data_IF_341133384962
#
_entry.id   IF_341133384962
#
_cell.length_a   1.000
_cell.length_b   1.000
_cell.length_c   1.000
_cell.angle_alpha   90.00
_cell.angle_beta   90.00
_cell.angle_gamma   90.00
#
_symmetry.space_group_name_H-M   'P 1'
#
loop_
_entity.id
_entity.type
_entity.pdbx_description
1 polymer ?
#
# COMPACT_ATOMS: atom_id res chain seq x y z
N UNK A 1 25.81 8.84 21.06
CA UNK A 1 25.67 10.00 20.06
C UNK A 1 24.61 10.78 20.54
N UNK A 2 24.01 11.74 20.66
CA UNK A 2 22.68 12.36 20.64
C UNK A 2 21.59 12.32 19.06
N UNK A 3 20.62 11.52 19.56
CA UNK A 3 19.92 11.18 18.69
C UNK A 3 19.62 12.29 17.43
N UNK A 4 19.48 13.91 17.71
CA UNK A 4 19.44 15.12 16.85
C UNK A 4 20.69 15.08 16.34
N UNK A 5 21.76 14.57 16.75
CA UNK A 5 23.01 14.93 15.89
C UNK A 5 23.09 13.08 14.73
N UNK A 6 22.42 12.52 15.11
CA UNK A 6 22.51 11.31 14.20
C UNK A 6 21.06 11.63 13.02
N UNK A 7 20.18 12.08 13.20
CA UNK A 7 19.37 12.25 12.44
C UNK A 7 19.47 13.99 11.44
N UNK A 8 20.15 14.96 12.55
CA UNK A 8 21.07 15.78 11.33
C UNK A 8 21.87 15.36 10.49
N UNK A 9 22.69 14.32 10.76
CA UNK A 9 23.88 13.97 10.25
C UNK A 9 22.92 12.74 8.77
N UNK A 10 21.88 12.45 9.47
CA UNK A 10 21.44 11.14 8.04
C UNK A 10 20.27 12.59 7.15
N UNK A 11 20.14 12.98 7.90
CA UNK A 11 19.45 14.27 6.97
C UNK A 11 20.25 14.94 5.66
N UNK A 12 21.47 15.74 6.65
CA UNK A 12 22.55 16.01 5.65
C UNK A 12 23.03 15.30 4.44
N UNK A 13 22.89 13.88 4.86
CA UNK A 13 23.69 13.10 3.64
C UNK A 13 23.01 12.30 2.89
N UNK A 14 21.19 12.23 3.39
CA UNK A 14 20.56 11.81 2.61
C UNK A 14 19.52 12.98 1.87
N UNK A 15 19.46 14.22 2.40
CA UNK A 15 19.05 14.80 1.27
C UNK A 15 19.85 16.14 0.81
N UNK A 16 21.01 15.90 1.08
CA UNK A 16 21.55 17.14 0.37
C UNK A 16 21.73 18.30 1.09
N UNK A 17 21.58 19.16 -0.18
CA UNK A 17 21.21 20.27 0.22
C UNK A 17 19.84 20.77 -0.36
N UNK A 18 18.91 20.03 -0.20
CA UNK A 18 17.51 19.73 -0.23
C UNK A 18 16.73 20.02 1.34
N UNK A 19 15.35 20.30 1.44
CA UNK A 19 14.90 19.78 2.78
C UNK A 19 14.54 18.89 3.18
N UNK A 20 14.65 18.71 4.97
CA UNK A 20 14.39 17.36 5.24
C UNK A 20 13.99 17.77 6.54
N UNK A 21 12.53 16.79 7.12
CA UNK A 21 12.51 17.18 8.58
C UNK A 21 12.62 15.62 9.58
N UNK A 22 13.29 15.80 10.79
CA UNK A 22 13.10 14.99 12.03
C UNK A 22 11.77 15.20 12.06
N UNK A 23 11.37 13.71 12.27
CA UNK A 23 9.99 12.97 13.05
C UNK A 23 10.32 11.85 13.66
N UNK A 24 9.18 12.53 15.05
CA UNK A 24 9.18 11.84 16.34
C UNK A 24 7.58 11.62 17.06
N UNK A 25 7.50 10.60 17.22
CA UNK A 25 5.94 9.70 17.52
C UNK A 25 5.39 10.94 19.09
N UNK A 26 6.17 11.43 19.59
CA UNK A 26 5.81 12.50 20.48
C UNK A 26 5.67 13.94 19.74
N UNK A 27 5.77 14.21 18.83
CA UNK A 27 5.71 15.57 18.53
C UNK A 27 4.86 15.61 17.01
N UNK A 28 3.86 16.44 16.95
CA UNK A 28 3.13 16.92 15.58
C UNK A 28 3.61 18.18 14.66
N UNK A 29 3.30 17.29 13.56
CA UNK A 29 4.21 18.42 12.27
C UNK A 29 3.12 19.27 12.15
N UNK A 30 1.87 19.63 12.38
CA UNK A 30 0.87 20.59 12.52
C UNK A 30 0.15 20.00 11.44
N UNK A 31 0.03 19.53 10.53
CA UNK A 31 -0.39 18.60 9.05
C UNK A 31 -1.87 17.97 9.35
N UNK A 32 -2.69 17.84 8.32
CA UNK A 32 -3.72 17.17 8.68
C UNK A 32 -3.28 15.83 8.00
N UNK A 33 -3.97 14.68 8.87
CA UNK A 33 -3.63 13.06 8.13
C UNK A 33 -4.62 12.74 6.91
N UNK A 34 -3.74 12.37 6.17
CA UNK A 34 -3.97 12.11 5.05
C UNK A 34 -3.00 10.41 4.76
N UNK A 35 -4.06 9.29 4.30
CA UNK A 35 -3.38 8.44 3.41
C UNK A 35 -3.06 8.31 2.04
N UNK A 36 -1.80 8.47 1.81
CA UNK A 36 -0.97 8.48 0.81
C UNK A 36 -0.67 6.90 -0.19
N UNK A 37 -1.69 6.36 -0.04
CA UNK A 37 -2.49 4.98 -0.51
C UNK A 37 -1.60 3.91 -0.51
N UNK A 38 -1.02 3.81 0.74
CA UNK A 38 0.10 2.91 0.80
C UNK A 38 -0.68 1.72 2.39
N UNK A 39 -1.59 2.17 2.26
CA UNK A 39 -2.24 1.29 4.01
C UNK A 39 -2.87 -0.02 3.70
N UNK A 40 -2.90 -1.42 3.65
CA UNK A 40 -3.18 -2.01 3.41
C UNK A 40 -4.68 -2.92 3.70
N UNK A 41 -4.54 -2.67 5.56
CA UNK A 41 -5.53 -2.91 6.25
C UNK A 41 -5.25 -1.82 7.33
N UNK A 42 -6.42 -1.75 7.78
CA UNK A 42 -6.35 -1.20 9.32
C UNK A 42 -7.20 -1.51 10.31
N UNK A 43 -7.11 -2.29 10.88
CA UNK A 43 -7.50 -2.79 12.15
C UNK A 43 -7.84 -2.33 13.63
N UNK A 44 -8.55 -2.26 14.70
CA UNK A 44 -8.40 -1.89 15.95
C UNK A 44 -6.98 -1.94 16.56
N UNK A 45 -6.40 -3.08 16.27
CA UNK A 45 -4.80 -3.93 16.51
C UNK A 45 -4.05 -3.28 15.82
N UNK A 46 -4.33 -3.60 15.06
CA UNK A 46 -2.78 -3.25 13.79
C UNK A 46 -3.04 -2.54 12.15
N UNK A 47 -2.89 -1.81 12.27
CA UNK A 47 -1.84 -1.37 10.61
C UNK A 47 -1.14 -2.11 10.03
N UNK A 48 -1.58 -2.18 8.32
CA UNK A 48 -0.07 -2.69 7.35
C UNK A 48 -0.21 -2.12 6.37
N UNK A 49 0.88 -1.72 6.30
CA UNK A 49 1.25 -1.01 4.56
C UNK A 49 2.18 -1.86 3.59
N UNK A 50 1.45 -1.65 2.38
CA UNK A 50 2.41 -1.95 1.28
C UNK A 50 3.23 -1.66 0.90
N UNK A 51 4.53 -3.04 0.55
CA UNK A 51 5.96 -2.56 0.37
C UNK A 51 6.52 -2.40 -0.73
N UNK A 52 7.24 -1.59 -1.13
CA UNK A 52 7.70 -1.29 -2.95
C UNK A 52 6.99 -1.68 -4.46
N UNK A 53 7.47 -2.24 -4.94
CA UNK A 53 7.24 -2.70 -6.49
C UNK A 53 5.87 -3.81 -6.54
N UNK A 54 5.83 -4.67 -5.00
CA UNK A 54 4.85 -5.10 -4.94
C UNK A 54 2.99 -4.84 -5.02
N UNK A 55 3.03 -3.73 -5.09
CA UNK A 55 1.83 -2.56 -5.26
C UNK A 55 1.33 -3.18 -6.21
N UNK A 56 1.69 -3.00 -7.09
CA UNK A 56 1.16 -3.94 -8.09
C UNK A 56 1.08 -5.30 -9.03
N UNK A 57 1.35 -6.07 -7.80
CA UNK A 57 0.67 -7.25 -7.66
C UNK A 57 -0.41 -7.58 -8.54
N UNK A 58 -0.69 -9.04 -9.11
CA UNK A 58 -1.89 -8.86 -9.66
C UNK A 58 -2.20 -8.04 -11.44
N UNK A 59 -1.49 -7.12 -11.48
CA UNK A 59 -1.80 -6.06 -12.32
C UNK A 59 -1.20 -6.65 -14.16
N UNK A 60 0.00 -7.54 -13.79
CA UNK A 60 0.24 -8.42 -15.48
C UNK A 60 -1.04 -9.42 -15.77
N UNK A 61 -1.12 -10.27 -14.25
CA UNK A 61 -2.47 -11.15 -14.63
C UNK A 61 -3.71 -10.78 -14.94
N UNK A 62 -3.97 -9.57 -14.29
CA UNK A 62 -5.06 -8.66 -14.72
C UNK A 62 -5.04 -8.03 -15.76
N UNK A 63 -3.81 -7.64 -16.90
CA UNK A 63 -3.52 -7.32 -18.49
C UNK A 63 -3.83 -8.63 -19.05
N UNK A 64 -2.96 -9.50 -18.79
CA UNK A 64 -3.07 -10.55 -19.66
C UNK A 64 -4.39 -11.37 -19.56
N UNK A 65 -5.04 -11.22 -18.14
CA UNK A 65 -6.57 -11.94 -17.96
C UNK A 65 -7.55 -11.41 -18.61
N UNK A 66 -7.96 -10.16 -18.20
CA UNK A 66 -8.78 -9.43 -18.19
C UNK A 66 -8.77 -9.08 -19.65
N UNK A 67 -7.54 -8.55 -20.20
CA UNK A 67 -7.72 -7.65 -22.19
C UNK A 67 -7.29 -9.00 -22.80
N UNK A 68 -6.08 -9.65 -22.38
CA UNK A 68 -5.93 -10.72 -23.44
C UNK A 68 -6.97 -11.60 -23.43
N UNK A 69 -7.31 -12.41 -22.43
CA UNK A 69 -8.15 -13.85 -22.48
C UNK A 69 -9.89 -13.32 -22.72
N UNK A 70 -9.91 -11.56 -23.19
CA UNK A 70 -11.21 -11.64 -23.37
C UNK A 70 -11.06 -11.01 -24.56
N UNK A 71 -9.68 -10.89 -25.34
CA UNK A 71 -9.69 -10.27 -26.47
C UNK A 71 -9.90 -12.30 -27.30
N UNK A 72 -9.15 -12.78 -26.76
CA UNK A 72 -9.22 -14.37 -26.81
C UNK A 72 -10.67 -14.80 -27.22
N UNK A 73 -11.53 -14.83 -26.13
CA UNK A 73 -13.12 -14.68 -25.97
C UNK A 73 -14.12 -14.01 -27.07
N UNK A 74 -13.34 -13.34 -27.13
CA UNK A 74 -14.27 -12.11 -28.69
C UNK A 74 -13.65 -12.62 -29.75
N UNK A 75 -12.51 -13.25 -30.38
CA UNK A 75 -11.91 -13.78 -30.82
C UNK A 75 -12.80 -14.91 -31.64
N UNK A 76 -12.83 -16.01 -30.28
CA UNK A 76 -13.32 -17.27 -30.56
C UNK A 76 -14.84 -17.05 -30.81
N UNK A 77 -15.85 -16.09 -30.76
CA UNK A 77 -16.85 -16.03 -30.70
C UNK A 77 -17.02 -15.16 -32.16
N UNK A 78 -15.93 -14.34 -32.97
CA UNK A 78 -15.69 -14.21 -34.12
C UNK A 78 -15.93 -15.17 -35.13
N UNK A 79 -14.88 -16.07 -34.69
CA UNK A 79 -14.83 -17.63 -35.36
C UNK A 79 -15.85 -18.06 -35.65
N UNK A 80 -16.93 -18.55 -34.59
CA UNK A 80 -18.49 -19.00 -34.64
C UNK A 80 -19.08 -18.36 -35.54
N UNK A 81 -19.33 -16.87 -35.31
CA UNK A 81 -19.89 -16.07 -36.55
C UNK A 81 -20.02 -16.57 -37.82
N UNK A 82 -18.26 -16.59 -38.03
CA UNK A 82 -17.70 -17.02 -40.03
C UNK A 82 -18.08 -18.41 -39.75
N UNK A 83 -18.17 -19.47 -39.31
CA UNK A 83 -18.52 -20.69 -39.08
C UNK A 83 -17.55 -21.76 -38.90
N UNK A 84 -16.50 -21.01 -37.97
CA UNK A 84 -14.84 -21.53 -37.92
C UNK A 84 -14.93 -22.43 -36.49
N UNK A 85 -16.15 -23.31 -36.10
CA UNK A 85 -16.37 -23.59 -34.71
C UNK A 85 -15.10 -24.33 -34.59
N UNK A 86 -14.53 -25.22 -34.97
CA UNK A 86 -13.07 -26.10 -34.64
C UNK A 86 -12.27 -25.25 -34.18
N UNK A 87 -11.93 -23.57 -34.80
CA UNK A 87 -11.03 -22.76 -34.67
C UNK A 87 -11.00 -22.35 -33.52
N UNK A 88 -12.25 -21.80 -33.28
CA UNK A 88 -12.93 -21.21 -31.65
C UNK A 88 -12.36 -21.89 -30.71
N UNK A 89 -13.12 -23.39 -30.81
CA UNK A 89 -12.58 -23.87 -29.53
C UNK A 89 -10.97 -23.84 -29.37
N UNK A 90 -10.42 -24.01 -30.09
CA UNK A 90 -8.62 -23.39 -30.65
C UNK A 90 -8.26 -22.55 -29.49
N UNK A 91 -9.26 -21.58 -30.03
CA UNK A 91 -8.75 -20.05 -29.19
C UNK A 91 -9.30 -19.92 -27.97
N UNK A 92 -10.08 -20.17 -27.81
CA UNK A 92 -11.38 -20.41 -26.03
C UNK A 92 -10.11 -21.45 -24.98
N UNK A 93 -8.99 -22.36 -25.79
CA UNK A 93 -8.21 -23.30 -24.99
C UNK A 93 -6.94 -23.11 -25.02
N UNK A 94 -7.01 -21.52 -25.44
CA UNK A 94 -5.70 -20.44 -25.41
C UNK A 94 -5.53 -19.27 -24.58
N UNK A 95 -7.12 -19.35 -24.17
CA UNK A 95 -7.41 -18.13 -23.17
C UNK A 95 -6.87 -18.33 -21.72
N UNK A 96 -7.02 -20.30 -21.86
CA UNK A 96 -6.69 -20.79 -20.43
C UNK A 96 -5.80 -20.45 -19.70
N UNK A 97 -4.10 -21.08 -20.22
CA UNK A 97 -3.14 -20.41 -19.96
C UNK A 97 -2.83 -19.16 -19.65
N UNK A 98 -2.77 -18.13 -20.90
CA UNK A 98 -2.72 -17.04 -20.48
C UNK A 98 -3.09 -16.33 -19.29
N UNK A 99 -4.41 -16.98 -18.44
CA UNK A 99 -4.84 -16.21 -17.73
C UNK A 99 -3.99 -17.17 -16.13
N UNK A 100 -3.84 -18.48 -16.34
CA UNK A 100 -3.72 -19.32 -15.25
C UNK A 100 -2.27 -19.42 -15.09
N UNK A 101 -1.46 -19.01 -16.01
CA UNK A 101 -0.09 -19.33 -15.75
C UNK A 101 0.26 -17.96 -15.16
N UNK A 102 0.02 -16.49 -15.43
CA UNK A 102 0.88 -15.61 -14.86
C UNK A 102 0.26 -15.51 -13.72
N UNK A 103 -1.15 -15.83 -13.08
CA UNK A 103 -1.89 -16.01 -12.34
C UNK A 103 -0.89 -16.62 -11.27
N UNK A 104 -0.82 -17.88 -11.61
CA UNK A 104 -0.11 -18.97 -10.62
C UNK A 104 1.24 -18.52 -9.89
N UNK A 105 1.83 -17.99 -11.54
CA UNK A 105 3.77 -17.32 -11.21
C UNK A 105 3.30 -15.96 -10.07
N UNK A 106 2.11 -15.17 -10.02
CA UNK A 106 2.05 -14.12 -9.00
C UNK A 106 1.57 -14.81 -7.64
N UNK A 107 1.20 -15.81 -7.70
CA UNK A 107 0.53 -15.95 -6.65
C UNK A 107 1.55 -17.06 -6.05
N UNK A 108 2.27 -17.72 -6.74
CA UNK A 108 3.70 -18.86 -5.59
C UNK A 108 4.53 -18.38 -5.37
N UNK A 109 4.75 -16.67 -6.14
CA UNK A 109 5.54 -16.41 -5.67
C UNK A 109 5.80 -15.32 -4.14
N UNK A 110 6.28 -15.84 -3.06
CA UNK A 110 6.08 -15.16 -1.56
C UNK A 110 5.69 -13.27 -1.98
N UNK A 111 5.38 -13.03 -1.37
CA UNK A 111 4.97 -11.82 -0.98
C UNK A 111 6.11 -11.05 0.08
N UNK A 112 6.48 -10.00 -0.31
CA UNK A 112 7.41 -9.20 0.92
C UNK A 112 6.48 -9.24 2.07
N UNK A 113 6.72 -9.57 3.29
CA UNK A 113 5.63 -9.21 4.21
C UNK A 113 5.42 -7.57 4.74
N UNK A 114 4.18 -7.18 4.36
CA UNK A 114 3.51 -5.84 4.81
C UNK A 114 4.58 -5.05 5.92
N UNK A 115 4.52 -3.79 6.38
CA UNK A 115 5.09 -3.03 7.37
C UNK A 115 4.03 -3.14 8.21
N UNK A 116 4.07 -3.43 9.45
CA UNK A 116 3.05 -3.86 10.36
C UNK A 116 3.12 -2.90 12.06
N UNK A 117 2.15 -2.44 11.63
CA UNK A 117 2.24 -1.47 12.89
C UNK A 117 0.84 -2.03 13.86
N UNK A 118 1.72 -2.00 15.69
CA UNK A 118 1.01 -3.18 16.07
C UNK A 118 0.82 -2.02 17.12
N UNK A 119 -0.43 -1.71 17.61
CA UNK A 119 -0.98 -1.05 18.38
C UNK A 119 -1.64 -0.81 19.91
N UNK A 120 -1.61 -2.15 20.47
CA UNK A 120 -1.24 -2.99 21.30
C UNK A 120 -0.17 -2.73 21.86
N UNK A 121 1.17 -3.55 21.48
CA UNK A 121 2.70 -3.20 22.14
C UNK A 121 3.13 -2.01 22.07
N UNK A 122 2.82 -1.01 20.70
CA UNK A 122 3.10 0.01 20.31
C UNK A 122 4.23 -0.14 20.16
N UNK A 123 4.48 -0.93 18.72
CA UNK A 123 5.80 -1.54 17.89
C UNK A 123 5.45 -1.63 16.93
N UNK A 124 6.80 -1.05 15.71
CA UNK A 124 6.51 -1.43 14.40
C UNK A 124 7.72 -2.23 14.04
N UNK A 125 6.84 -3.19 13.25
CA UNK A 125 7.82 -4.63 12.42
C UNK A 125 7.65 -4.18 10.76
N UNK A 126 8.85 -4.73 10.50
CA UNK A 126 9.23 -5.05 9.92
C UNK A 126 9.80 -6.52 9.11
N UNK A 127 9.65 -7.38 8.10
CA UNK A 127 10.34 -8.68 7.51
C UNK A 127 11.25 -8.27 6.43
N UNK A 128 12.46 -8.17 6.28
CA UNK A 128 13.55 -7.96 5.16
C UNK A 128 13.89 -9.55 5.08
N UNK A 129 13.88 -10.48 3.88
CA UNK A 129 15.09 -11.17 2.89
C UNK A 129 15.44 -11.95 4.31
N UNK A 130 13.79 -12.27 5.00
CA UNK A 130 13.81 -13.32 6.26
C UNK A 130 14.88 -12.63 7.80
N UNK A 131 15.27 -11.51 7.81
CA UNK A 131 15.54 -10.85 8.52
C UNK A 131 14.01 -10.00 9.21
N UNK A 132 13.85 -10.30 10.75
CA UNK A 132 13.26 -9.11 11.44
C UNK A 132 13.59 -7.83 11.68
N UNK A 133 12.94 -6.83 11.48
CA UNK A 133 12.99 -5.78 12.16
C UNK A 133 11.91 -5.10 12.54
N UNK A 134 12.42 -4.62 14.22
CA UNK A 134 11.50 -3.74 14.75
C UNK A 134 11.88 -2.56 15.52
N UNK A 135 10.91 -1.63 15.78
CA UNK A 135 11.29 -0.43 16.53
C UNK A 135 9.97 -0.17 17.28
N UNK A 136 10.31 0.33 18.57
CA UNK A 136 9.07 0.89 19.57
C UNK A 136 8.79 2.16 19.25
N UNK A 137 7.17 2.56 19.09
CA UNK A 137 6.77 3.54 18.63
C UNK A 137 6.86 4.78 19.27
N UNK A 138 7.46 4.81 20.63
CA UNK A 138 7.60 5.59 22.04
C UNK A 138 8.97 6.22 21.10
N UNK A 139 9.64 5.58 20.72
CA UNK A 139 11.14 6.15 20.52
C UNK A 139 11.17 5.90 18.80
N UNK A 140 10.48 5.97 17.53
CA UNK A 140 10.62 5.86 16.45
C UNK A 140 11.41 7.28 16.15
N UNK A 141 12.26 7.40 15.55
CA UNK A 141 12.72 8.23 14.27
C UNK A 141 12.49 8.10 13.08
N UNK A 142 11.81 8.93 12.88
CA UNK A 142 11.78 9.02 11.09
C UNK A 142 12.55 9.87 9.89
N UNK A 143 12.94 10.26 9.16
CA UNK A 143 12.91 11.36 8.60
C UNK A 143 12.51 11.37 7.36
N UNK A 144 11.63 12.77 6.83
CA UNK A 144 11.08 12.63 5.77
C UNK A 144 12.07 13.64 5.04
N UNK A 145 12.20 13.75 3.79
CA UNK A 145 13.15 14.11 3.00
C UNK A 145 12.80 14.48 1.18
N UNK A 146 13.09 15.49 1.09
CA UNK A 146 12.58 15.89 -0.64
C UNK A 146 14.08 15.12 -1.23
N UNK A 147 13.93 14.67 -2.44
CA UNK A 147 15.12 14.48 -3.38
C UNK A 147 14.91 14.65 -4.89
N UNK A 148 15.62 14.95 -5.88
CA UNK A 148 15.47 15.08 -7.15
C UNK A 148 15.85 13.56 -7.98
N UNK A 149 14.77 12.83 -8.46
CA UNK A 149 15.16 11.88 -9.43
C UNK A 149 15.48 12.41 -10.75
N UNK A 150 16.66 12.33 -11.36
CA UNK A 150 16.59 12.40 -12.95
C UNK A 150 16.82 11.12 -13.29
N UNK A 151 15.76 10.76 -13.76
CA UNK A 151 15.69 9.84 -15.37
C UNK A 151 15.55 10.28 -16.38
N UNK A 152 16.46 8.97 -17.10
CA UNK A 152 16.45 9.26 -18.99
C UNK A 152 15.19 9.36 -19.52
N UNK A 153 13.92 9.04 -19.23
CA UNK A 153 13.18 9.24 -19.83
C UNK A 153 11.65 9.82 -18.82
N UNK A 154 12.18 10.70 -17.37
CA UNK A 154 11.01 11.55 -16.41
C UNK A 154 11.58 12.50 -16.31
N UNK A 155 12.82 13.19 -16.67
CA UNK A 155 13.12 14.23 -16.68
C UNK A 155 13.56 14.49 -14.90
N UNK A 156 13.90 15.80 -14.67
CA UNK A 156 14.02 16.01 -13.23
C UNK A 156 12.72 16.12 -12.76
N UNK A 157 12.70 15.12 -11.75
CA UNK A 157 11.13 15.24 -10.89
C UNK A 157 11.62 14.88 -9.83
N UNK A 158 10.44 16.09 -8.69
CA UNK A 158 11.16 16.11 -7.12
C UNK A 158 10.24 14.93 -6.71
N UNK A 159 10.43 14.15 -5.70
CA UNK A 159 9.77 13.20 -4.44
C UNK A 159 10.38 13.30 -3.38
N UNK A 160 9.56 12.93 -2.48
CA UNK A 160 9.92 12.96 -1.51
C UNK A 160 9.83 11.24 -0.82
N UNK A 161 10.61 11.21 -0.27
CA UNK A 161 10.68 9.63 0.93
C UNK A 161 10.43 9.58 2.41
N UNK A 162 9.55 8.49 3.36
CA UNK A 162 9.74 8.84 4.39
C UNK A 162 10.24 7.54 4.70
N UNK A 163 11.03 7.65 5.42
CA UNK A 163 12.37 6.76 6.27
C UNK A 163 11.96 6.75 7.73
N UNK A 164 12.36 5.49 8.48
CA UNK A 164 11.80 5.25 9.66
C UNK A 164 13.17 4.11 9.78
N UNK A 165 13.85 4.92 10.69
CA UNK A 165 15.00 4.11 11.74
C UNK A 165 14.44 2.33 12.45
N UNK A 166 15.12 1.31 11.83
CA UNK A 166 14.52 0.06 12.30
C UNK A 166 15.71 -0.84 13.02
N UNK A 167 15.67 -1.38 14.21
CA UNK A 167 17.08 -2.10 14.50
C UNK A 167 16.31 -3.53 14.47
N UNK A 168 17.74 -4.70 13.75
CA UNK A 168 17.28 -5.57 13.57
C UNK A 168 17.17 -6.80 15.14
N UNK A 169 15.98 -7.49 15.10
CA UNK A 169 15.99 -8.60 15.75
C UNK A 169 16.68 -9.26 16.18
N UNK A 170 17.50 -9.39 17.48
CA UNK A 170 18.89 -9.93 18.09
C UNK A 170 19.77 -9.36 18.10
N UNK A 171 20.15 -8.16 16.92
CA UNK A 171 21.45 -7.25 16.67
C UNK A 171 20.93 -6.15 16.77
N UNK A 172 20.42 -5.28 18.35
CA UNK A 172 20.75 -3.96 18.08
C UNK A 172 21.19 -2.89 17.97
N UNK A 173 22.61 -3.49 17.71
CA UNK A 173 23.67 -2.23 17.04
C UNK A 173 23.37 -2.40 15.56
N UNK A 174 22.66 -3.31 14.56
CA UNK A 174 22.56 -3.25 13.41
C UNK A 174 20.95 -1.95 12.85
N UNK A 175 20.87 -1.43 12.61
CA UNK A 175 19.92 -0.24 12.64
C UNK A 175 20.02 -0.04 10.59
N UNK A 176 18.57 0.39 10.54
CA UNK A 176 18.74 0.37 9.29
C UNK A 176 17.75 1.49 8.84
N UNK A 177 17.73 1.78 7.69
CA UNK A 177 16.72 3.28 6.78
C UNK A 177 15.71 2.13 6.40
N UNK A 178 14.26 1.96 6.59
CA UNK A 178 13.33 1.85 6.15
C UNK A 178 12.33 2.58 5.46
N UNK A 179 12.09 2.49 3.73
CA UNK A 179 11.18 3.41 3.38
C UNK A 179 9.74 2.98 3.63
N UNK A 180 8.81 3.74 3.97
CA UNK A 180 7.53 3.27 4.68
C UNK A 180 6.28 3.69 3.35
N UNK A 181 6.83 3.85 2.17
CA UNK A 181 6.29 4.13 0.97
C UNK A 181 6.85 4.02 -0.48
N UNK A 182 6.51 4.28 -1.63
CA UNK A 182 6.86 4.61 -2.73
C UNK A 182 7.21 6.14 -2.69
N UNK A 183 8.60 6.36 -3.09
CA UNK A 183 8.71 8.12 -3.04
C UNK A 183 7.94 8.97 -4.25
N UNK A 184 7.91 8.40 -5.65
CA UNK A 184 7.82 8.69 -6.59
C UNK A 184 5.85 9.12 -6.74
N UNK A 185 6.46 10.83 -7.10
CA UNK A 185 5.01 11.25 -7.37
C UNK A 185 4.73 12.08 -5.91
N UNK A 186 5.22 12.35 -4.53
CA UNK A 186 5.02 13.08 -3.44
C UNK A 186 5.81 14.12 -3.19
N UNK A 187 5.18 15.16 -2.19
CA UNK A 187 5.76 16.30 -1.83
C UNK A 187 6.49 15.77 -0.61
N UNK A 188 6.70 16.48 0.38
CA UNK A 188 7.30 17.01 1.40
C UNK A 188 6.20 16.93 2.50
N UNK A 189 5.20 17.88 2.10
CA UNK A 189 4.07 18.15 3.17
C UNK A 189 2.95 17.11 3.06
N UNK A 190 2.82 16.40 1.54
CA UNK A 190 1.95 14.92 1.68
C UNK A 190 2.77 14.22 2.55
N UNK A 191 3.78 13.81 2.81
CA UNK A 191 4.68 12.73 3.48
C UNK A 191 4.87 13.39 5.16
N UNK A 192 4.81 14.50 5.40
CA UNK A 192 4.17 14.97 6.45
C UNK A 192 2.77 14.48 6.88
N UNK A 193 1.54 14.93 5.80
CA UNK A 193 0.72 14.49 6.42
C UNK A 193 0.11 13.08 6.54
N UNK A 194 0.97 11.83 5.88
CA UNK A 194 1.23 10.39 6.20
C UNK A 194 1.36 10.61 7.31
N UNK A 195 2.77 10.56 7.70
CA UNK A 195 3.27 10.68 9.31
C UNK A 195 1.94 10.92 10.29
N UNK A 196 1.13 11.62 9.80
CA UNK A 196 0.27 12.61 11.26
C UNK A 196 -0.78 11.38 11.11
N UNK A 197 -1.26 10.53 9.69
CA UNK A 197 -2.08 9.59 9.68
C UNK A 197 -1.54 8.56 10.70
N UNK A 198 -0.17 8.11 10.17
CA UNK A 198 0.32 7.19 11.41
C UNK A 198 0.18 7.63 13.11
N UNK A 199 0.29 8.14 13.09
CA UNK A 199 0.71 9.52 14.67
C UNK A 199 -0.95 9.11 14.92
N UNK A 200 -1.59 10.05 14.47
CA UNK A 200 -2.93 9.64 14.86
C UNK A 200 -3.49 8.27 15.50
N UNK A 201 -3.12 7.18 14.21
CA UNK A 201 -3.58 6.07 14.48
C UNK A 201 -2.78 5.33 15.58
N UNK A 202 -1.82 5.94 15.80
CA UNK A 202 -1.08 5.44 17.00
C UNK A 202 -1.16 5.53 18.72
N UNK A 203 -1.77 7.22 18.35
CA UNK A 203 -1.74 7.77 19.75
C UNK A 203 -2.80 7.82 19.75
N UNK A 204 -3.86 8.15 19.33
CA UNK A 204 -5.20 8.55 19.40
C UNK A 204 -6.04 7.61 19.14
N UNK A 205 -5.94 6.89 18.54
CA UNK A 205 -7.09 5.49 18.40
C UNK A 205 -7.26 4.90 16.85
N UNK A 206 -7.76 3.74 17.10
CA UNK A 206 -8.21 3.40 15.75
C UNK A 206 -8.91 3.88 14.73
N UNK A 207 -9.96 4.90 15.61
CA UNK A 207 -10.48 5.65 14.26
C UNK A 207 -10.16 7.39 14.56
N UNK A 208 -10.29 8.22 13.89
CA UNK A 208 -9.73 9.71 14.35
C UNK A 208 -10.58 10.63 13.18
N UNK A 209 -10.57 11.72 13.96
CA UNK A 209 -11.24 12.56 12.73
C UNK A 209 -10.12 13.38 11.50
N UNK A 210 -10.66 14.71 10.74
CA UNK A 210 -9.98 15.25 9.76
C UNK A 210 -8.46 16.32 10.68
N UNK A 211 -8.40 15.96 11.80
CA UNK A 211 -7.56 17.03 12.76
C UNK A 211 -7.20 15.85 13.42
N UNK A 212 -6.94 14.45 13.09
CA UNK A 212 -6.27 13.47 13.77
C UNK A 212 -6.93 13.01 15.58
N UNK A 213 -7.61 13.85 15.91
CA UNK A 213 -8.22 13.97 17.40
C UNK A 213 -9.02 12.55 16.66
N UNK A 214 -9.04 11.43 18.28
CA UNK A 214 -9.99 10.45 18.67
C UNK A 214 -11.00 10.72 17.89
N UNK A 215 -11.77 9.99 17.64
CA UNK A 215 -13.27 9.44 17.12
C UNK A 215 -14.03 8.12 17.32
N UNK A 216 -15.13 8.20 17.73
CA UNK A 216 -15.98 7.12 17.82
C UNK A 216 -16.30 6.64 16.39
N UNK A 217 -16.53 7.25 15.34
CA UNK A 217 -17.00 6.94 14.03
C UNK A 217 -16.00 6.62 13.18
N UNK A 218 -16.30 5.77 12.23
CA UNK A 218 -14.86 5.37 11.35
C UNK A 218 -15.22 5.39 9.84
N UNK A 219 -15.72 7.29 9.61
CA UNK A 219 -16.24 7.43 8.63
C UNK A 219 -15.45 8.56 7.88
N UNK A 220 -14.37 9.04 8.40
CA UNK A 220 -13.10 9.95 7.95
C UNK A 220 -11.98 8.61 7.50
N UNK A 221 -11.56 7.14 8.23
CA UNK A 221 -11.14 6.79 8.01
C UNK A 221 -11.42 5.55 6.86
N UNK A 222 -12.46 5.15 7.09
CA UNK A 222 -13.30 5.06 5.39
C UNK A 222 -13.39 5.47 4.25
N UNK A 223 -13.46 6.55 4.46
CA UNK A 223 -13.27 7.95 3.25
C UNK A 223 -11.66 8.12 2.66
N UNK A 224 -10.81 7.82 3.37
CA UNK A 224 -9.46 7.89 3.59
C UNK A 224 -9.03 6.71 2.85
N UNK A 225 -9.48 5.59 3.13
CA UNK A 225 -9.00 4.10 2.48
C UNK A 225 -9.96 4.42 1.53
N UNK A 226 -11.17 4.53 1.08
CA UNK A 226 -11.81 4.14 -0.29
C UNK A 226 -11.63 5.42 -1.27
N UNK A 227 -10.79 6.15 -1.54
CA UNK A 227 -9.50 6.81 -2.02
C UNK A 227 -8.81 6.27 -3.05
N UNK A 228 -8.33 5.12 -2.39
CA UNK A 228 -7.54 3.81 -3.27
C UNK A 228 -8.18 3.64 -5.00
N UNK A 229 -7.12 3.87 -5.84
CA UNK A 229 -7.51 3.82 -7.12
C UNK A 229 -7.64 2.19 -7.53
N UNK A 230 -8.92 1.94 -7.84
CA UNK A 230 -9.09 0.39 -8.28
C UNK A 230 -10.00 0.95 -9.86
N UNK A 231 -9.44 -0.28 -10.60
CA UNK A 231 -10.08 -0.58 -11.46
C UNK A 231 -11.12 -0.74 -12.05
N UNK A 232 -11.31 -2.03 -10.62
CA UNK A 232 -12.80 -2.27 -10.45
C UNK A 232 -14.04 -1.49 -10.29
N UNK A 233 -13.67 -0.49 -9.54
CA UNK A 233 -14.34 0.50 -9.01
C UNK A 233 -14.73 1.78 -9.98
N UNK A 234 -13.92 1.90 -10.52
CA UNK A 234 -14.12 3.12 -11.66
C UNK A 234 -15.18 2.86 -12.76
N UNK A 235 -15.53 1.78 -12.81
CA UNK A 235 -16.70 1.72 -13.79
C UNK A 235 -18.29 1.93 -12.77
N UNK A 236 -18.03 1.46 -11.77
CA UNK A 236 -19.08 1.65 -10.79
C UNK A 236 -19.46 3.34 -10.30
N UNK A 237 -18.12 4.29 -10.08
CA UNK A 237 -18.13 5.38 -9.67
C UNK A 237 -18.62 6.23 -11.04
N UNK A 238 -17.96 6.15 -12.08
CA UNK A 238 -18.62 7.22 -12.88
C UNK A 238 -19.73 6.95 -13.63
N UNK A 239 -20.81 5.97 -13.69
CA UNK A 239 -22.08 5.75 -13.76
C UNK A 239 -22.83 5.81 -12.59
N UNK A 240 -22.25 6.19 -11.39
CA UNK A 240 -23.21 7.29 -10.67
C UNK A 240 -23.20 8.17 -10.36
N UNK A 241 -21.64 8.99 -10.92
CA UNK A 241 -21.92 10.68 -11.50
C UNK A 241 -22.60 11.19 -12.81
N UNK A 242 -22.67 9.94 -13.92
CA UNK A 242 -23.44 9.88 -15.12
C UNK A 242 -24.88 10.59 -14.53
N UNK A 243 -25.62 9.17 -13.79
CA UNK A 243 -26.93 9.58 -13.04
C UNK A 243 -27.23 10.61 -12.15
N UNK A 244 -26.48 11.16 -11.42
CA UNK A 244 -26.32 12.34 -10.94
C UNK A 244 -26.42 13.51 -11.90
N UNK A 245 -25.59 13.77 -12.58
CA UNK A 245 -25.59 14.70 -14.04
C UNK A 245 -26.93 14.58 -14.81
N UNK A 246 -26.90 13.09 -14.90
CA UNK A 246 -28.85 12.90 -15.95
C UNK A 246 -29.45 13.77 -15.18
N UNK A 247 -29.79 13.62 -13.74
CA UNK A 247 -30.83 14.28 -12.72
C UNK A 247 -30.75 15.66 -12.88
N UNK A 248 -29.83 15.92 -12.35
CA UNK A 248 -29.52 17.86 -12.50
C UNK A 248 -29.58 18.22 -13.83
N UNK A 249 -29.05 17.65 -15.24
CA UNK A 249 -29.60 18.41 -16.19
C UNK A 249 -31.25 17.64 -16.84
N UNK A 250 -32.31 17.56 -16.15
CA UNK A 250 -33.10 17.02 -16.70
C UNK A 250 -32.68 15.86 -17.80
N UNK A 251 -32.00 14.97 -17.68
CA UNK A 251 -31.63 14.14 -19.11
C UNK A 251 -31.72 14.60 -20.29
N UNK A 252 -31.28 16.04 -20.19
CA UNK A 252 -30.94 16.38 -21.42
C UNK A 252 -29.31 17.01 -21.14
N UNK A 253 -28.83 16.34 -22.74
CA UNK A 253 -27.84 17.48 -22.83
C UNK A 253 -26.29 16.77 -21.72
N UNK A 254 -26.40 15.55 -20.75
CA UNK A 254 -25.61 15.16 -19.83
C UNK A 254 -24.53 14.15 -20.85
N UNK A 255 -24.19 13.96 -21.51
CA UNK A 255 -23.18 12.97 -22.20
C UNK A 255 -22.11 13.64 -22.66
N UNK A 256 -21.24 13.47 -22.66
CA UNK A 256 -19.92 14.41 -23.07
C UNK A 256 -19.06 13.13 -23.85
N UNK A 257 -18.14 13.36 -24.89
CA UNK A 257 -17.71 12.05 -25.83
C UNK A 257 -16.91 11.63 -25.12
N UNK A 258 -15.96 12.47 -23.71
CA UNK A 258 -15.34 11.68 -22.69
C UNK A 258 -15.55 10.80 -21.96
N UNK A 259 -17.31 10.77 -21.76
CA UNK A 259 -17.95 9.74 -21.00
C UNK A 259 -17.87 8.60 -21.18
N UNK A 260 -18.29 8.85 -22.67
CA UNK A 260 -17.93 7.19 -23.93
C UNK A 260 -16.82 6.53 -23.61
N UNK A 261 -15.59 7.42 -23.82
CA UNK A 261 -14.38 6.69 -23.72
C UNK A 261 -13.86 6.44 -22.11
N UNK A 262 -14.83 6.96 -20.98
CA UNK A 262 -14.55 6.76 -19.62
C UNK A 262 -15.36 5.20 -19.47
N UNK A 263 -16.46 5.08 -20.15
CA UNK A 263 -16.95 4.05 -20.07
C UNK A 263 -16.23 2.64 -20.55
N UNK A 264 -16.12 3.27 -21.64
CA UNK A 264 -15.15 1.84 -22.66
C UNK A 264 -14.09 1.64 -21.89
N UNK A 265 -13.69 2.46 -21.39
CA UNK A 265 -12.20 2.10 -20.64
C UNK A 265 -12.41 1.71 -19.35
N UNK A 266 -13.50 2.05 -18.35
CA UNK A 266 -14.37 1.41 -17.42
C UNK A 266 -14.60 0.05 -17.83
N UNK A 267 -15.20 -0.53 -18.64
CA UNK A 267 -15.81 -1.89 -19.13
C UNK A 267 -14.49 -2.82 -19.37
N UNK A 268 -13.77 -2.40 -20.18
CA UNK A 268 -12.19 -3.17 -20.87
C UNK A 268 -11.34 -3.15 -19.20
N UNK A 269 -11.22 -2.42 -18.36
CA UNK A 269 -10.33 -2.65 -17.43
C UNK A 269 -10.93 -2.95 -15.88
N UNK A 270 -12.34 -3.48 -15.74
CA UNK A 270 -13.36 -3.53 -15.14
C UNK A 270 -12.77 -5.07 -14.70
N UNK A 271 -12.41 -6.02 -16.11
CA UNK A 271 -12.23 -7.94 -15.42
C UNK A 271 -10.79 -7.46 -14.92
N UNK A 272 -9.91 -6.38 -15.42
CA UNK A 272 -8.33 -6.22 -14.71
C UNK A 272 -8.24 -6.20 -13.39
N UNK A 273 -9.38 -5.13 -13.03
CA UNK A 273 -8.94 -4.67 -11.58
C UNK A 273 -9.94 -6.09 -10.58
N UNK A 274 -10.84 -6.92 -11.17
CA UNK A 274 -10.95 -7.70 -10.21
C UNK A 274 -10.03 -8.82 -10.46
N UNK A 275 -9.04 -9.32 -11.27
CA UNK A 275 -8.23 -10.43 -11.40
C UNK A 275 -6.89 -9.85 -10.62
N UNK A 276 -6.95 -8.54 -10.48
CA UNK A 276 -5.39 -7.65 -9.54
C UNK A 276 -5.98 -7.86 -8.25
N UNK A 277 -7.05 -7.42 -7.88
CA UNK A 277 -7.54 -7.66 -6.43
C UNK A 277 -7.56 -8.90 -6.24
N UNK A 278 -8.15 -9.93 -6.76
CA UNK A 278 -8.16 -11.78 -6.24
C UNK A 278 -6.98 -11.63 -5.99
N UNK A 279 -6.34 -11.90 -6.88
CA UNK A 279 -4.57 -12.50 -7.15
C UNK A 279 -3.73 -11.70 -5.90
N UNK A 280 -4.11 -10.50 -5.75
CA UNK A 280 -3.50 -9.75 -4.74
C UNK A 280 -3.93 -10.52 -3.21
N UNK A 281 -4.93 -10.43 -3.25
CA UNK A 281 -5.44 -11.20 -1.98
C UNK A 281 -5.42 -12.19 -1.75
N UNK A 282 -5.02 -13.15 -2.36
CA UNK A 282 -4.36 -14.66 -2.85
C UNK A 282 -3.41 -15.04 -2.10
N UNK A 283 -2.37 -13.82 -3.11
CA UNK A 283 -0.71 -13.98 -2.27
C UNK A 283 -0.98 -13.25 -0.56
N UNK A 284 -1.39 -12.38 -0.37
CA UNK A 284 -1.47 -11.44 0.74
C UNK A 284 -1.78 -12.54 2.17
N UNK A 285 -2.94 -13.21 1.93
CA UNK A 285 -3.42 -14.15 2.84
C UNK A 285 -1.87 -15.26 2.82
N UNK A 286 -1.59 -15.82 1.78
CA UNK A 286 0.11 -16.33 2.12
C UNK A 286 0.79 -15.51 3.21
N UNK A 287 1.29 -14.16 2.76
CA UNK A 287 2.42 -13.85 3.22
C UNK A 287 2.03 -13.39 4.97
N UNK A 288 0.43 -13.01 5.37
CA UNK A 288 0.38 -13.27 6.70
C UNK A 288 0.64 -14.05 7.57
N UNK A 289 0.32 -15.18 6.57
CA UNK A 289 0.28 -16.72 7.44
C UNK A 289 2.03 -17.22 7.45
N UNK A 290 2.65 -16.59 6.81
CA UNK A 290 4.45 -16.33 6.88
C UNK A 290 5.21 -15.41 7.99
N UNK A 291 4.13 -14.65 8.64
CA UNK A 291 4.93 -13.93 9.58
C UNK A 291 5.64 -14.44 11.24
N UNK A 292 6.57 -14.36 11.47
CA UNK A 292 7.58 -15.04 12.61
C UNK A 292 6.57 -15.90 13.63
N UNK A 293 6.59 -17.06 14.23
CA UNK A 293 5.26 -17.08 15.80
C UNK A 293 5.84 -16.12 16.72
N UNK A 294 6.85 -15.29 16.99
CA UNK A 294 7.06 -14.55 17.68
C UNK A 294 6.34 -13.31 17.71
N UNK A 295 6.04 -13.07 16.57
CA UNK A 295 4.96 -11.58 16.29
C UNK A 295 3.96 -12.33 16.16
N UNK A 296 3.23 -13.36 15.25
CA UNK A 296 1.49 -13.75 15.43
C UNK A 296 1.03 -13.88 16.78
N UNK A 297 2.22 -14.53 17.61
CA UNK A 297 1.80 -14.50 18.88
C UNK A 297 0.99 -12.85 19.54
N UNK A 298 1.89 -12.25 19.09
CA UNK A 298 1.90 -10.47 19.88
C UNK A 298 0.78 -9.98 18.68
N UNK A 299 0.27 -10.43 18.08
CA UNK A 299 -1.10 -10.26 16.99
C UNK A 299 -2.09 -10.57 17.38
N UNK A 300 -1.87 -11.96 18.71
CA UNK A 300 -3.20 -12.67 18.53
C UNK A 300 -4.11 -11.61 20.03
N UNK A 301 -5.23 -11.10 19.91
CA UNK A 301 -5.70 -10.45 20.84
C UNK A 301 -5.25 -11.08 22.65
N UNK A 302 -5.10 -12.41 22.57
CA UNK A 302 -4.95 -13.13 24.03
C UNK A 302 -3.81 -13.25 23.95
N UNK A 303 -2.53 -13.31 23.47
CA UNK A 303 -1.30 -12.93 23.26
C UNK A 303 -0.83 -11.93 24.16
N UNK A 304 0.31 -12.65 24.24
CA UNK A 304 1.75 -11.27 24.97
C UNK A 304 1.37 -10.09 25.03
N UNK A 305 1.51 -8.92 25.95
CA UNK A 305 1.53 -7.39 25.54
C UNK A 305 3.09 -7.11 25.89
N UNK A 306 4.00 -8.04 26.06
CA UNK A 306 5.25 -7.75 25.97
C UNK A 306 6.14 -6.82 24.85
N UNK A 307 6.82 -5.77 25.38
CA UNK A 307 7.35 -5.71 23.66
C UNK A 307 8.10 -6.32 23.36
N UNK A 308 8.74 -6.86 21.96
CA UNK A 308 9.97 -7.32 21.68
C UNK A 308 11.36 -6.75 22.06
N UNK A 309 11.00 -5.87 22.40
CA UNK A 309 12.72 -4.53 22.76
C UNK A 309 12.82 -5.00 24.24
N UNK A 310 11.62 -5.41 24.96
CA UNK A 310 11.55 -5.36 26.80
C UNK A 310 12.18 -7.28 26.66
N UNK A 311 11.54 -7.95 26.14
CA UNK A 311 12.30 -9.27 25.88
C UNK A 311 13.61 -9.16 25.26
N UNK A 312 14.05 -8.88 24.64
CA UNK A 312 15.34 -8.68 24.06
C UNK A 312 16.15 -7.97 25.74
N UNK A 313 15.78 -7.19 26.11
CA UNK A 313 16.62 -6.46 27.43
C UNK A 313 16.42 -7.73 28.82
N UNK A 314 15.47 -7.95 28.65
CA UNK A 314 15.20 -9.48 29.92
C UNK A 314 15.82 -10.21 29.67
N UNK A 315 16.25 -10.86 28.31
CA UNK A 315 17.04 -12.30 27.41
C UNK A 315 18.60 -11.88 27.68
N UNK A 316 18.84 -10.75 28.13
CA UNK A 316 20.69 -10.20 27.72
C UNK A 316 21.02 -9.99 26.74
N UNK A 317 20.41 -10.10 25.48
CA UNK A 317 20.64 -9.61 24.36
C UNK A 317 20.81 -8.12 23.63
N UNK A 318 20.00 -7.47 24.71
CA UNK A 318 20.42 -6.14 24.72
C UNK A 318 21.33 -5.72 26.09
N UNK A 319 22.66 -5.82 26.24
CA UNK A 319 23.45 -5.58 27.12
C UNK A 319 23.94 -4.11 26.62
N UNK A 320 22.96 -2.98 27.32
CA UNK A 320 23.12 -1.52 27.52
C UNK A 320 22.86 -0.95 28.91
#
# INVERSE_FOLDING_TARGET
MSWEKLLGALGDKLSGNVPYVALKADQPTGQQPMNLFDIEEQTEHYLTLKVGEEKYRGMLTGILGGIGAGAFIFMGLLEIYYGRVWESIGTFLTAIPILVLPFLWETLRPLPLPILFNRRTREVYLEQDGVLYHCPWDEIAAVAYEFRLVGPYTGATRSAALEVLMHQYQRPERQVLVSLGVPMGKDLDMQLCFWEYLRAYMNNGPWFDERGNHSESDAFVKSQLAIQFKFSEKLGQHWRELKTRRKEAGGRNYLQLSDLFQLYGGMLFYPVGLIEEFTYKVASRQSGANWPEVVRERLDPNGPTERLIDVERNSGSLEL
#
